data_IF_644979226385
#
_entry.id   IF_644979226385
#
_cell.length_a   1.000
_cell.length_b   1.000
_cell.length_c   1.000
_cell.angle_alpha   90.00
_cell.angle_beta   90.00
_cell.angle_gamma   90.00
#
_symmetry.space_group_name_H-M   'P 1'
#
loop_
_entity.id
_entity.type
_entity.pdbx_description
1 polymer ?
#
# COMPACT_ATOMS: atom_id res chain seq x y z
N UNK A 1 4.42 22.04 30.09
CA UNK A 1 3.72 22.32 29.18
C UNK A 1 4.10 22.04 27.56
N UNK A 2 5.58 23.10 27.58
CA UNK A 2 5.93 23.34 26.18
C UNK A 2 6.18 21.60 25.52
N UNK A 3 7.00 20.44 26.74
CA UNK A 3 7.51 19.04 25.89
C UNK A 3 6.47 18.41 25.33
N UNK A 4 5.25 18.14 25.98
CA UNK A 4 4.12 17.69 25.68
C UNK A 4 3.62 17.74 24.14
N UNK A 5 3.93 19.19 23.98
CA UNK A 5 3.38 20.09 22.89
C UNK A 5 4.37 19.73 21.74
N UNK A 6 5.82 19.48 21.94
CA UNK A 6 6.78 19.11 21.12
C UNK A 6 6.72 17.82 20.47
N UNK A 7 6.31 16.80 21.67
CA UNK A 7 6.20 15.47 21.72
C UNK A 7 5.25 15.19 20.88
N UNK A 8 4.02 16.25 21.01
CA UNK A 8 2.40 15.83 19.87
C UNK A 8 2.86 16.24 18.56
N UNK A 9 3.53 17.41 18.44
CA UNK A 9 4.13 17.82 16.88
C UNK A 9 5.06 17.15 16.24
N UNK A 10 6.11 16.26 16.82
CA UNK A 10 6.40 15.18 16.26
C UNK A 10 5.95 13.71 15.65
N UNK A 11 5.19 13.50 16.85
CA UNK A 11 4.31 12.35 16.69
C UNK A 11 3.22 13.14 15.27
N UNK A 12 3.15 13.69 15.40
CA UNK A 12 1.97 13.89 14.24
C UNK A 12 3.08 14.40 12.52
N UNK A 13 3.89 14.78 12.94
CA UNK A 13 4.54 14.60 11.34
C UNK A 13 5.36 13.48 11.09
N UNK A 14 5.55 12.47 12.08
CA UNK A 14 6.00 10.88 11.45
C UNK A 14 4.64 10.17 11.42
N UNK A 15 3.28 10.35 11.43
CA UNK A 15 2.37 9.66 11.04
C UNK A 15 2.10 10.17 9.90
N UNK A 16 2.14 11.44 9.50
CA UNK A 16 2.09 11.80 8.05
C UNK A 16 3.07 11.58 7.06
N UNK A 17 4.29 11.62 7.54
CA UNK A 17 5.35 10.41 6.83
C UNK A 17 4.96 9.51 6.56
N UNK A 18 4.80 8.90 7.47
CA UNK A 18 4.24 6.84 7.11
C UNK A 18 2.95 6.74 6.54
N UNK A 19 2.35 7.62 6.66
CA UNK A 19 0.71 7.58 5.28
C UNK A 19 1.11 7.94 4.77
N UNK A 20 2.61 8.64 3.90
CA UNK A 20 2.16 9.35 2.60
C UNK A 20 3.53 8.17 2.17
N UNK A 21 4.00 7.82 2.87
CA UNK A 21 5.06 6.35 2.38
C UNK A 21 3.77 5.38 2.04
N UNK A 22 2.91 5.03 2.53
CA UNK A 22 1.81 3.71 2.09
C UNK A 22 1.23 4.39 0.90
N UNK A 23 0.86 5.46 0.77
CA UNK A 23 0.46 6.39 -0.37
C UNK A 23 1.21 6.14 -1.40
N UNK A 24 2.28 6.22 -1.45
CA UNK A 24 3.34 5.96 -2.66
C UNK A 24 3.56 4.62 -3.08
N UNK A 25 3.71 3.74 -2.06
CA UNK A 25 3.79 2.49 -1.98
C UNK A 25 2.14 1.58 -2.86
N UNK A 26 1.40 2.28 -2.44
CA UNK A 26 0.29 1.69 -2.74
C UNK A 26 -0.11 1.87 -4.54
N UNK A 27 0.42 3.60 -4.77
CA UNK A 27 0.25 3.94 -6.11
C UNK A 27 1.13 3.07 -6.69
N UNK A 28 2.15 2.96 -6.57
CA UNK A 28 3.25 2.34 -6.90
C UNK A 28 3.32 0.90 -7.15
N UNK A 29 2.65 -0.08 -6.11
CA UNK A 29 2.03 -1.39 -6.25
C UNK A 29 0.95 -1.32 -7.50
N UNK A 30 -0.07 -0.43 -7.14
CA UNK A 30 -0.97 -0.61 -8.30
C UNK A 30 -0.62 -0.25 -9.97
N UNK A 31 0.56 0.16 -10.14
CA UNK A 31 1.25 0.45 -11.23
C UNK A 31 1.81 -0.76 -11.48
N UNK A 32 2.63 -1.38 -10.83
CA UNK A 32 2.81 -2.33 -10.94
C UNK A 32 2.33 -3.95 -10.92
N UNK A 33 1.20 -4.03 -10.62
CA UNK A 33 0.16 -4.47 -11.45
C UNK A 33 -0.46 -4.26 -12.39
N UNK A 34 -0.77 -3.20 -12.82
CA UNK A 34 -1.77 -2.76 -14.30
C UNK A 34 -0.42 -3.53 -15.12
N UNK A 35 0.79 -2.96 -15.09
CA UNK A 35 1.60 -3.31 -16.09
C UNK A 35 2.34 -4.66 -16.24
N UNK A 36 1.98 -5.68 -15.43
CA UNK A 36 2.30 -7.10 -14.97
C UNK A 36 1.11 -8.06 -15.81
N UNK A 37 1.49 -8.93 -16.54
CA UNK A 37 0.76 -10.06 -17.30
C UNK A 37 -0.13 -10.50 -16.67
N UNK A 38 -1.39 -10.80 -16.97
CA UNK A 38 -2.82 -11.30 -15.71
C UNK A 38 -2.55 -13.08 -15.91
N UNK A 39 -1.82 -13.54 -16.98
CA UNK A 39 -1.74 -15.24 -16.24
C UNK A 39 -0.61 -15.78 -15.58
N UNK A 40 0.18 -14.42 -14.92
CA UNK A 40 1.13 -14.13 -13.80
C UNK A 40 0.24 -14.50 -12.22
N UNK A 41 -0.95 -13.58 -12.04
CA UNK A 41 -1.62 -13.73 -10.92
C UNK A 41 -2.55 -14.92 -11.32
N UNK A 42 -2.81 -15.49 -12.37
CA UNK A 42 -3.86 -16.55 -12.79
C UNK A 42 -2.84 -17.93 -11.56
N UNK A 43 -1.46 -17.55 -11.96
CA UNK A 43 -0.84 -18.85 -11.31
C UNK A 43 -0.46 -19.43 -10.07
N UNK A 44 -0.89 -18.19 -9.55
CA UNK A 44 -0.84 -17.90 -8.05
C UNK A 44 -2.20 -18.15 -7.14
N UNK A 45 -3.35 -18.11 -8.28
CA UNK A 45 -4.46 -18.21 -7.84
C UNK A 45 -5.48 -16.84 -7.38
N UNK A 46 -4.82 -15.72 -7.85
CA UNK A 46 -4.79 -14.28 -7.69
C UNK A 46 -5.73 -13.52 -9.52
N UNK A 47 -6.66 -12.65 -9.04
CA UNK A 47 -6.94 -11.73 -10.19
C UNK A 47 -6.29 -10.88 -9.89
N UNK A 48 -5.58 -10.11 -11.17
CA UNK A 48 -4.76 -8.97 -11.43
C UNK A 48 -6.16 -7.81 -10.79
N UNK A 49 -7.80 -7.88 -11.55
CA UNK A 49 -8.24 -6.45 -11.85
C UNK A 49 -8.55 -6.70 -9.78
N UNK A 50 -9.08 -7.63 -8.98
CA UNK A 50 -8.83 -7.83 -7.45
C UNK A 50 -7.93 -6.88 -7.02
N UNK A 51 -6.41 -7.14 -7.29
CA UNK A 51 -5.51 -6.60 -6.62
C UNK A 51 -5.07 -5.42 -7.01
N UNK A 52 -5.37 -4.70 -8.13
CA UNK A 52 -5.72 -3.21 -8.79
C UNK A 52 -6.75 -2.09 -8.13
N UNK A 53 -7.67 -2.92 -7.54
CA UNK A 53 -9.33 -2.26 -6.74
C UNK A 53 -8.63 -2.34 -5.83
N UNK A 54 -7.74 -3.15 -4.89
CA UNK A 54 -7.70 -3.43 -3.56
C UNK A 54 -6.45 -2.18 -3.27
N UNK A 55 -5.61 -2.62 -4.16
CA UNK A 55 -4.30 -1.13 -3.63
C UNK A 55 -4.84 0.32 -4.55
N UNK A 56 -5.64 0.49 -4.91
CA UNK A 56 -6.02 1.78 -5.61
C UNK A 56 -6.80 1.98 -4.03
N UNK A 57 -8.06 1.11 -3.61
CA UNK A 57 -8.99 1.64 -3.03
C UNK A 57 -8.33 1.76 -1.40
N UNK A 58 -7.11 1.29 -1.21
CA UNK A 58 -6.20 1.21 -0.11
C UNK A 58 -5.59 2.42 -0.30
N UNK A 59 -4.91 2.82 -1.51
CA UNK A 59 -4.38 4.19 -1.74
C UNK A 59 -5.43 5.14 -1.60
N UNK A 60 -6.11 5.33 -1.81
CA UNK A 60 -7.26 6.29 -1.88
C UNK A 60 -7.93 6.49 -0.12
N UNK A 61 -7.83 5.54 0.47
CA UNK A 61 -8.58 5.12 1.39
C UNK A 61 -7.83 6.21 2.28
N UNK A 62 -5.91 5.48 2.12
CA UNK A 62 -4.92 6.25 2.96
C UNK A 62 -4.61 7.89 2.52
N UNK A 63 -4.92 8.36 1.78
CA UNK A 63 -4.66 9.30 1.40
C UNK A 63 -5.87 10.18 1.90
N UNK A 64 -7.22 9.76 1.38
CA UNK A 64 -8.44 10.92 2.22
C UNK A 64 -8.54 10.49 3.77
N UNK A 65 -8.51 8.68 3.90
CA UNK A 65 -8.55 8.99 5.37
C UNK A 65 -7.77 9.56 6.15
N UNK A 66 -5.93 9.67 5.87
CA UNK A 66 -5.22 9.41 7.14
C UNK A 66 -4.40 11.18 6.31
N UNK A 67 -4.42 11.20 4.91
CA UNK A 67 -3.79 12.47 4.39
C UNK A 67 -4.54 14.16 4.63
N UNK A 68 -5.64 13.85 4.32
CA UNK A 68 -6.35 14.78 3.39
C UNK A 68 -7.50 15.30 4.92
N UNK A 69 -7.91 14.80 5.73
CA UNK A 69 -8.60 14.77 6.94
C UNK A 69 -7.81 15.43 7.95
N UNK A 70 -8.49 16.76 8.72
CA UNK A 70 -7.87 17.32 9.80
C UNK A 70 -8.03 17.07 10.81
N UNK A 71 -8.13 15.53 11.08
CA UNK A 71 -8.06 15.01 12.27
C UNK A 71 -7.07 14.23 12.62
N UNK A 72 -6.35 14.76 13.66
CA UNK A 72 -4.78 13.75 13.66
C UNK A 72 -5.24 12.32 14.21
N UNK A 73 -4.72 11.10 14.24
CA UNK A 73 -4.28 10.03 14.62
C UNK A 73 -6.15 9.46 14.46
N UNK A 74 -6.35 8.72 12.92
CA UNK A 74 -7.62 8.27 12.87
C UNK A 74 -6.64 6.53 12.21
N UNK A 75 -7.89 5.64 13.45
CA UNK A 75 -6.99 3.97 12.88
C UNK A 75 -7.65 3.63 11.96
N UNK A 76 -8.43 4.70 11.00
CA UNK A 76 -8.71 4.09 9.53
C UNK A 76 -7.70 3.29 8.48
N UNK A 77 -6.61 4.97 8.74
CA UNK A 77 -5.51 4.66 7.55
C UNK A 77 -4.68 3.11 8.00
N UNK A 78 -4.97 2.22 9.06
CA UNK A 78 -3.76 1.32 9.18
C UNK A 78 -4.96 -0.07 8.45
N UNK A 79 -5.71 -0.01 8.12
CA UNK A 79 -6.05 -0.67 7.26
C UNK A 79 -5.59 -0.99 6.06
N UNK A 80 -5.49 0.25 5.39
CA UNK A 80 -4.63 0.46 4.55
C UNK A 80 -3.12 -0.14 4.30
N UNK A 81 -2.79 0.58 5.29
CA UNK A 81 -1.37 0.28 5.59
C UNK A 81 -1.42 -1.31 5.36
N UNK A 82 -1.85 -2.38 6.42
CA UNK A 82 -1.64 -3.87 6.27
C UNK A 82 -2.36 -4.55 4.67
N UNK A 83 -2.86 -3.63 3.95
CA UNK A 83 -3.47 -4.54 2.37
C UNK A 83 -1.99 -4.00 1.86
N UNK A 84 -1.68 -2.26 2.00
CA UNK A 84 -0.03 -2.14 0.92
C UNK A 84 0.82 -3.25 1.19
N UNK A 85 0.98 -3.60 2.36
CA UNK A 85 2.25 -4.23 3.59
C UNK A 85 1.94 -5.68 2.64
N UNK A 86 0.59 -6.36 2.91
CA UNK A 86 0.77 -7.43 1.94
C UNK A 86 0.86 -7.90 0.39
N UNK A 87 0.62 -6.61 0.01
CA UNK A 87 1.30 -6.91 -1.54
C UNK A 87 2.09 -6.63 -1.97
N UNK A 88 3.34 -5.93 -0.76
CA UNK A 88 4.59 -5.95 -1.02
C UNK A 88 5.34 -7.13 -0.30
N UNK A 89 4.89 -7.75 0.21
CA UNK A 89 5.73 -9.20 1.12
C UNK A 89 4.65 -10.47 0.60
N UNK A 90 4.11 -10.38 0.09
CA UNK A 90 3.37 -11.77 -0.45
C UNK A 90 2.92 -12.18 -1.89
N UNK A 91 2.53 -11.06 -2.76
CA UNK A 91 1.71 -11.05 -3.91
C UNK A 91 2.82 -10.30 -4.90
N UNK A 92 3.35 -9.20 -4.43
CA UNK A 92 4.80 -9.11 -5.65
C UNK A 92 5.88 -10.05 -5.41
N UNK A 93 6.34 -10.83 -4.60
CA UNK A 93 7.03 -12.29 -5.02
C UNK A 93 6.74 -12.99 -5.05
N UNK A 94 5.15 -13.43 -5.10
CA UNK A 94 4.76 -14.63 -5.67
C UNK A 94 4.80 -14.41 -7.33
N UNK A 95 4.30 -13.20 -7.58
CA UNK A 95 3.72 -12.83 -8.94
C UNK A 95 5.31 -12.79 -9.39
N UNK A 96 6.54 -12.63 -9.08
CA UNK A 96 8.05 -12.48 -9.47
C UNK A 96 8.23 -13.80 -9.73
N UNK A 97 8.11 -14.44 -8.69
CA UNK A 97 8.79 -16.06 -8.86
C UNK A 97 8.26 -16.72 -10.09
N UNK A 98 7.15 -16.58 -10.65
CA UNK A 98 6.08 -16.63 -11.93
C UNK A 98 6.62 -16.06 -12.96
N UNK A 99 7.38 -15.23 -12.60
CA UNK A 99 7.72 -14.35 -14.19
C UNK A 99 9.08 -14.53 -14.34
N UNK A 100 9.71 -14.33 -13.18
CA UNK A 100 11.54 -15.13 -13.56
C UNK A 100 11.23 -16.87 -13.72
N UNK A 101 10.81 -17.69 -13.52
CA UNK A 101 10.60 -19.13 -13.71
C UNK A 101 10.08 -19.09 -15.43
N UNK A 102 9.39 -18.23 -15.68
CA UNK A 102 8.98 -17.97 -17.32
C UNK A 102 9.96 -17.64 -18.50
N UNK A 103 10.90 -17.60 -17.86
CA UNK A 103 12.02 -16.90 -19.15
C UNK A 103 13.19 -18.36 -19.14
N UNK A 104 12.89 -19.63 -18.43
CA UNK A 104 13.96 -20.27 -18.41
C UNK A 104 13.68 -21.95 -19.24
N UNK A 105 12.91 -21.57 -20.05
CA UNK A 105 12.51 -22.70 -21.01
C UNK A 105 12.47 -21.93 -22.12
#
# INVERSE_FOLDING_TARGET
MEFIDYAYYALYWVERAVILGIVIAAVWGAIQVAVTRDDAFMVIDRSKQNWLLILGGAGLAALFLGLLLPQPMTIAWIAAAVVVGVYWQDIRPAVRDVLDNSSDW
#
